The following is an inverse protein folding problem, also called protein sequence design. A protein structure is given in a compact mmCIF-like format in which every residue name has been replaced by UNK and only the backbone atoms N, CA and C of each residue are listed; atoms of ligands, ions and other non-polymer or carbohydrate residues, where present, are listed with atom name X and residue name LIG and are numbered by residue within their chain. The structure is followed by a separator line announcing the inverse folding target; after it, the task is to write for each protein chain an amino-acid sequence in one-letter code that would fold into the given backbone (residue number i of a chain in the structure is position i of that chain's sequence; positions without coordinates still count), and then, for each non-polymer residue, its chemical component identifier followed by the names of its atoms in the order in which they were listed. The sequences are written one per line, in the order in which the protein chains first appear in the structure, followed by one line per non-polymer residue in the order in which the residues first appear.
data_IF_389915265543
#
_entry.id   IF_389915265543
#
_cell.length_a   1.000
_cell.length_b   1.000
_cell.length_c   1.000
_cell.angle_alpha   90.00
_cell.angle_beta   90.00
_cell.angle_gamma   90.00
#
_symmetry.space_group_name_H-M   'P 1'
#
loop_
_entity.id
_entity.type
_entity.pdbx_description
1 polymer ?
#
# COMPACT_ATOMS: atom_id res chain seq x y z
N UNK A 1 38.96 -32.90 -2.53
CA UNK A 1 38.00 -32.92 -3.32
C UNK A 1 37.39 -31.29 -3.15
N UNK A 2 37.33 -30.18 -4.12
CA UNK A 2 37.12 -29.17 -3.88
C UNK A 2 35.39 -28.96 -3.78
N UNK A 3 34.84 -28.48 -2.90
CA UNK A 3 33.37 -28.07 -2.38
C UNK A 3 32.59 -27.52 -3.49
N UNK A 4 31.47 -28.49 -3.98
CA UNK A 4 30.73 -27.36 -4.95
C UNK A 4 29.51 -26.58 -4.44
N UNK A 5 29.58 -25.44 -4.60
CA UNK A 5 28.59 -24.42 -3.94
C UNK A 5 27.47 -24.91 -3.80
N UNK A 6 26.61 -25.26 -3.53
CA UNK A 6 24.86 -25.89 -3.55
C UNK A 6 23.99 -24.37 -4.26
N UNK A 7 24.52 -22.69 -4.03
CA UNK A 7 23.86 -21.62 -3.67
C UNK A 7 24.09 -21.43 -5.43
N UNK A 8 24.98 -21.66 -5.81
CA UNK A 8 25.09 -21.60 -7.25
C UNK A 8 23.84 -23.06 -7.98
N UNK A 9 23.79 -23.63 -7.92
CA UNK A 9 22.91 -25.18 -8.25
C UNK A 9 21.30 -24.23 -8.41
N UNK A 10 20.80 -23.49 -9.19
CA UNK A 10 19.51 -22.73 -9.15
C UNK A 10 19.76 -23.81 -11.12
N UNK A 11 18.15 -24.38 -11.32
CA UNK A 11 17.87 -24.51 -12.19
C UNK A 11 17.02 -24.13 -12.95
N UNK A 12 16.81 -22.89 -13.22
CA UNK A 12 15.64 -21.90 -13.92
C UNK A 12 15.22 -22.60 -14.76
N UNK A 13 13.38 -22.83 -14.50
CA UNK A 13 12.00 -23.02 -15.45
C UNK A 13 12.39 -22.00 -16.85
N UNK A 14 12.78 -22.40 -17.50
CA UNK A 14 13.47 -21.39 -18.59
C UNK A 14 11.75 -21.89 -19.63
N UNK A 15 10.54 -22.01 -19.07
CA UNK A 15 8.90 -22.12 -19.49
C UNK A 15 8.54 -20.78 -19.09
N UNK A 16 7.52 -20.43 -20.07
CA UNK A 16 6.68 -19.02 -19.66
C UNK A 16 5.52 -19.67 -18.55
N UNK A 17 5.33 -18.82 -17.78
CA UNK A 17 3.96 -19.18 -16.40
C UNK A 17 2.99 -19.27 -17.90
N UNK A 18 2.79 -21.16 -17.36
CA UNK A 18 1.13 -22.07 -18.03
C UNK A 18 -0.23 -20.92 -18.35
N UNK A 19 -0.70 -20.78 -19.20
CA UNK A 19 -1.33 -19.51 -19.30
C UNK A 19 -3.27 -20.15 -17.95
N UNK A 20 -2.84 -21.37 -17.91
CA UNK A 20 -3.42 -22.06 -16.43
C UNK A 20 -3.38 -21.00 -15.43
N UNK A 21 -2.52 -20.85 -15.11
CA UNK A 21 -1.90 -20.28 -13.89
C UNK A 21 -2.18 -18.39 -13.85
N UNK A 22 -2.45 -17.69 -15.46
CA UNK A 22 -2.54 -16.94 -15.21
C UNK A 22 -3.68 -16.29 -14.77
N UNK A 23 -3.54 -14.54 -13.86
CA UNK A 23 -4.60 -14.05 -13.59
C UNK A 23 -5.17 -13.33 -14.50
N UNK A 24 -6.13 -13.56 -15.27
CA UNK A 24 -7.34 -12.77 -15.73
C UNK A 24 -8.01 -12.11 -15.35
N UNK A 25 -7.78 -10.43 -15.82
CA UNK A 25 -8.27 -9.36 -15.21
C UNK A 25 -9.52 -8.79 -16.38
N UNK A 26 -10.75 -10.13 -16.30
CA UNK A 26 -12.31 -9.17 -17.06
C UNK A 26 -12.70 -8.33 -16.08
N UNK A 27 -12.57 -7.02 -16.10
CA UNK A 27 -12.95 -5.86 -15.86
C UNK A 27 -14.13 -4.99 -16.58
N UNK A 28 -15.40 -5.96 -16.60
CA UNK A 28 -16.39 -5.29 -17.51
C UNK A 28 -17.19 -3.83 -16.84
N UNK A 29 -16.86 -2.90 -17.76
CA UNK A 29 -17.55 -1.57 -16.97
C UNK A 29 -16.70 -0.72 -15.98
N UNK A 30 -17.22 0.35 -16.04
CA UNK A 30 -16.72 1.10 -15.17
C UNK A 30 -16.45 0.47 -13.69
N UNK A 31 -15.37 -0.27 -13.08
CA UNK A 31 -14.85 -0.55 -11.60
C UNK A 31 -15.53 0.41 -10.39
N UNK A 32 -15.41 2.07 -10.52
CA UNK A 32 -15.48 2.82 -9.62
C UNK A 32 -17.10 4.13 -9.81
N UNK A 33 -17.96 3.22 -10.68
CA UNK A 33 -19.24 3.72 -11.02
C UNK A 33 -20.03 4.02 -10.02
N UNK A 34 -20.28 3.24 -9.01
CA UNK A 34 -20.58 3.17 -7.50
C UNK A 34 -20.03 3.64 -6.70
N UNK A 35 -19.00 4.24 -6.96
CA UNK A 35 -18.45 4.60 -5.20
C UNK A 35 -18.93 5.83 -4.94
N UNK A 36 -19.07 6.15 -3.64
CA UNK A 36 -19.59 7.11 -3.37
C UNK A 36 -18.34 8.47 -3.33
N UNK A 37 -18.94 9.59 -4.11
CA UNK A 37 -17.77 10.77 -4.11
C UNK A 37 -17.39 10.81 -2.45
N UNK A 38 -16.27 10.99 -1.74
CA UNK A 38 -15.74 11.29 -0.95
C UNK A 38 -15.46 12.85 -0.94
N UNK A 39 -15.94 13.60 0.49
CA UNK A 39 -15.58 14.79 0.24
C UNK A 39 -13.62 14.99 0.48
N UNK A 40 -13.65 15.85 -0.09
CA UNK A 40 -12.02 16.06 -0.19
C UNK A 40 -11.57 16.95 0.98
N UNK A 41 -11.83 17.07 2.08
CA UNK A 41 -11.57 17.47 3.27
C UNK A 41 -12.18 16.92 4.66
N UNK A 42 -11.41 16.53 5.76
CA UNK A 42 -11.78 15.54 6.58
C UNK A 42 -12.46 16.42 7.39
N UNK A 43 -13.41 15.86 8.44
CA UNK A 43 -13.67 16.81 9.40
C UNK A 43 -13.00 17.11 10.64
N UNK A 44 -13.23 18.49 10.90
CA UNK A 44 -11.96 18.75 12.62
C UNK A 44 -11.32 17.11 13.29
N UNK A 45 -10.59 17.35 14.12
CA UNK A 45 -10.46 16.16 14.40
C UNK A 45 -10.82 16.40 16.14
N UNK A 46 -11.53 14.63 16.41
CA UNK A 46 -11.86 14.94 17.85
C UNK A 46 -11.28 13.72 18.38
N UNK A 47 -10.67 13.16 19.64
CA UNK A 47 -9.36 12.30 20.44
C UNK A 47 -10.69 11.46 20.59
N UNK A 48 -10.43 10.15 19.66
CA UNK A 48 -11.58 9.39 19.69
C UNK A 48 -10.75 7.48 20.25
N UNK A 49 -10.72 7.19 21.33
CA UNK A 49 -10.49 5.86 22.00
C UNK A 49 -8.74 6.47 22.03
N UNK A 50 -7.99 5.53 21.41
CA UNK A 50 -6.56 4.93 21.50
C UNK A 50 -6.00 6.45 21.00
N UNK A 51 -6.68 7.30 20.08
CA UNK A 51 -5.74 8.58 19.28
C UNK A 51 -6.43 9.47 20.75
N UNK A 52 -5.44 10.05 21.02
CA UNK A 52 -5.58 11.53 21.85
C UNK A 52 -4.86 12.36 21.99
N UNK A 53 -5.34 13.51 22.03
CA UNK A 53 -4.85 15.12 21.81
C UNK A 53 -3.25 15.47 22.04
N UNK A 54 -2.58 14.69 23.09
CA UNK A 54 -1.20 14.51 23.34
C UNK A 54 -0.71 13.69 22.08
N UNK A 55 -1.46 12.73 21.63
CA UNK A 55 -0.52 11.58 20.56
C UNK A 55 -0.81 12.36 19.08
N UNK A 56 -2.00 13.44 19.05
CA UNK A 56 -1.78 14.03 17.24
C UNK A 56 -0.60 15.51 17.92
N UNK A 57 -0.63 16.04 18.87
CA UNK A 57 0.83 17.03 19.03
C UNK A 57 1.87 16.55 19.03
N UNK A 58 2.39 15.22 19.25
CA UNK A 58 3.91 14.76 18.78
C UNK A 58 3.49 14.27 17.64
N UNK A 59 2.57 13.72 17.10
CA UNK A 59 2.80 13.32 15.51
C UNK A 59 3.12 14.91 15.04
N UNK A 60 1.86 15.97 15.02
CA UNK A 60 2.21 17.44 14.51
C UNK A 60 3.56 17.28 14.47
N UNK A 61 4.32 17.36 16.11
CA UNK A 61 5.91 18.00 16.12
C UNK A 61 6.69 17.44 15.28
N UNK A 62 6.33 16.21 15.34
CA UNK A 62 7.54 15.09 14.17
C UNK A 62 7.49 15.13 12.76
N UNK A 63 6.21 15.64 12.28
CA UNK A 63 5.47 16.12 10.85
C UNK A 63 5.61 17.50 10.39
N UNK A 64 6.41 18.60 11.04
CA UNK A 64 5.83 19.98 11.22
C UNK A 64 6.65 20.64 9.47
N UNK A 65 6.98 19.97 8.57
CA UNK A 65 7.59 20.60 7.43
C UNK A 65 6.85 19.75 6.24
N UNK A 66 6.68 18.49 6.39
CA UNK A 66 6.82 17.82 4.77
C UNK A 66 5.34 16.99 4.64
N UNK A 67 4.51 16.33 5.72
CA UNK A 67 3.55 15.83 5.77
C UNK A 67 2.70 15.70 5.62
N UNK A 68 1.78 17.07 5.92
CA UNK A 68 0.53 17.66 5.35
C UNK A 68 0.89 18.71 4.43
N UNK A 69 -0.26 18.99 3.38
CA UNK A 69 -0.28 20.50 2.95
C UNK A 69 -1.23 21.29 3.77
N UNK A 70 -0.99 22.49 3.65
CA UNK A 70 -2.21 22.79 4.62
C UNK A 70 -3.35 22.98 4.46
N UNK A 71 -3.75 22.83 3.45
CA UNK A 71 -5.22 21.99 2.90
C UNK A 71 -5.81 20.64 3.46
N UNK A 72 -4.74 19.66 3.96
CA UNK A 72 -5.29 18.44 4.10
C UNK A 72 -4.48 18.31 5.89
#
# INVERSE_FOLDING_TARGET
RKYKPVAKKVKPIIGELPQRFRIIREITGDPLKDMPKLSTHPPEFTPTGRYTEERKAIIDKVHEGDFLWPEE
#
